data_IF_051604538972
#
_entry.id   IF_051604538972
#
_cell.length_a   1.000
_cell.length_b   1.000
_cell.length_c   1.000
_cell.angle_alpha   90.00
_cell.angle_beta   90.00
_cell.angle_gamma   90.00
#
_symmetry.space_group_name_H-M   'P 1'
#
loop_
_entity.id
_entity.type
_entity.pdbx_description
1 polymer ?
#
# COMPACT_ATOMS: atom_id res chain seq x y z
N UNK A 1 -38.11 -42.48 -22.98
CA UNK A 1 -36.66 -41.68 -23.58
C UNK A 1 -35.45 -42.49 -22.90
N UNK A 2 -34.73 -43.19 -23.57
CA UNK A 2 -33.26 -43.79 -22.93
C UNK A 2 -32.82 -42.37 -23.04
N UNK A 3 -31.68 -41.79 -22.41
CA UNK A 3 -30.98 -40.86 -22.96
C UNK A 3 -29.73 -42.22 -22.86
N UNK A 4 -28.69 -41.76 -23.64
CA UNK A 4 -27.28 -42.87 -23.60
C UNK A 4 -26.33 -42.40 -23.02
N UNK A 5 -26.26 -42.84 -21.93
CA UNK A 5 -24.93 -42.67 -20.99
C UNK A 5 -23.87 -42.87 -21.69
N UNK A 6 -23.70 -42.30 -22.44
CA UNK A 6 -21.61 -42.77 -23.34
C UNK A 6 -21.56 -41.14 -23.76
N UNK A 7 -22.49 -40.25 -23.54
CA UNK A 7 -22.27 -38.58 -24.36
C UNK A 7 -22.24 -37.74 -22.70
N UNK A 8 -22.28 -38.08 -21.90
CA UNK A 8 -22.23 -37.85 -20.36
C UNK A 8 -20.47 -38.18 -20.22
N UNK A 9 -19.88 -39.00 -20.16
CA UNK A 9 -18.43 -39.37 -19.84
C UNK A 9 -17.58 -38.68 -20.81
N UNK A 10 -17.95 -38.69 -22.17
CA UNK A 10 -17.04 -37.89 -23.10
C UNK A 10 -16.82 -36.63 -23.09
N UNK A 11 -18.49 -35.89 -22.28
CA UNK A 11 -18.08 -34.91 -22.24
C UNK A 11 -17.55 -34.36 -20.61
N UNK A 12 -17.28 -35.30 -20.06
CA UNK A 12 -17.00 -35.11 -18.35
C UNK A 12 -15.56 -35.38 -18.99
N UNK A 13 -14.84 -36.19 -19.71
CA UNK A 13 -13.29 -36.49 -20.04
C UNK A 13 -12.34 -35.19 -20.58
N UNK A 14 -13.83 -34.90 -21.81
CA UNK A 14 -13.17 -33.37 -22.18
C UNK A 14 -13.48 -32.12 -21.74
N UNK A 15 -14.03 -32.18 -20.65
CA UNK A 15 -14.21 -30.90 -19.55
C UNK A 15 -12.61 -31.00 -19.07
N UNK A 16 -12.70 -32.75 -18.18
CA UNK A 16 -11.16 -32.55 -17.61
C UNK A 16 -10.15 -32.37 -18.54
N UNK A 17 -10.22 -32.74 -19.80
CA UNK A 17 -8.80 -32.57 -20.75
C UNK A 17 -8.73 -31.24 -21.02
N UNK A 18 -9.54 -30.31 -20.89
CA UNK A 18 -9.67 -28.68 -21.04
C UNK A 18 -9.40 -27.85 -20.20
N UNK A 19 -9.34 -28.79 -18.52
CA UNK A 19 -8.79 -28.04 -17.43
C UNK A 19 -7.54 -28.59 -17.24
N UNK A 20 -7.04 -29.17 -17.99
CA UNK A 20 -5.28 -29.78 -18.22
C UNK A 20 -5.08 -29.29 -19.35
N UNK A 21 -4.91 -28.39 -19.76
CA UNK A 21 -4.11 -27.26 -21.15
C UNK A 21 -3.49 -26.62 -20.17
N UNK A 22 -1.98 -26.53 -19.64
CA UNK A 22 -1.25 -25.80 -19.29
C UNK A 22 -1.43 -24.00 -20.00
N UNK A 23 -2.29 -23.35 -19.78
CA UNK A 23 -2.98 -22.40 -20.04
C UNK A 23 -1.66 -21.70 -19.32
N UNK A 24 0.05 -21.48 -19.97
CA UNK A 24 1.14 -20.47 -19.89
C UNK A 24 0.17 -19.17 -19.06
N UNK A 25 -0.40 -19.37 -17.94
CA UNK A 25 -0.69 -18.27 -16.98
C UNK A 25 0.75 -17.64 -16.28
N UNK A 26 1.10 -16.63 -17.17
CA UNK A 26 2.53 -15.67 -16.48
C UNK A 26 1.96 -15.50 -15.13
N UNK A 27 2.86 -16.02 -14.05
CA UNK A 27 2.17 -15.61 -12.84
C UNK A 27 3.54 -14.36 -12.65
N UNK A 28 2.97 -13.56 -12.15
CA UNK A 28 3.46 -12.34 -11.89
C UNK A 28 4.15 -12.82 -9.88
N UNK A 29 5.73 -12.45 -10.37
CA UNK A 29 7.02 -13.14 -9.46
C UNK A 29 7.02 -12.14 -7.67
N UNK A 30 7.10 -12.26 -7.05
CA UNK A 30 7.91 -11.48 -6.09
C UNK A 30 8.84 -11.85 -5.69
N UNK A 31 10.02 -12.45 -6.04
CA UNK A 31 11.27 -13.65 -6.10
C UNK A 31 12.39 -13.10 -6.33
N UNK A 32 13.56 -13.16 -6.29
CA UNK A 32 14.46 -13.31 -7.15
C UNK A 32 15.61 -14.12 -7.32
N UNK A 33 16.27 -13.88 -8.59
CA UNK A 33 17.20 -14.91 -8.54
C UNK A 33 18.75 -15.00 -8.43
N UNK A 34 19.60 -15.71 -7.82
CA UNK A 34 20.90 -16.11 -7.83
C UNK A 34 21.75 -16.98 -8.74
N UNK A 35 22.62 -15.82 -9.39
CA UNK A 35 23.62 -16.50 -10.48
C UNK A 35 24.96 -16.41 -10.31
N UNK A 36 25.62 -16.57 -11.66
CA UNK A 36 27.33 -16.65 -11.03
C UNK A 36 27.72 -17.47 -12.12
N UNK A 37 29.23 -17.76 -12.19
CA UNK A 37 30.27 -18.32 -12.94
C UNK A 37 31.40 -18.70 -11.72
N UNK A 38 31.32 -19.64 -11.63
CA UNK A 38 32.60 -20.66 -10.77
C UNK A 38 34.08 -20.59 -11.70
N UNK A 39 35.08 -20.10 -11.76
CA UNK A 39 36.30 -20.32 -11.88
C UNK A 39 37.64 -20.53 -11.17
N UNK A 40 38.58 -21.27 -11.38
CA UNK A 40 39.99 -21.48 -11.10
C UNK A 40 40.82 -20.22 -10.99
N UNK A 41 42.06 -20.79 -9.91
CA UNK A 41 42.93 -19.66 -9.85
C UNK A 41 43.50 -19.28 -10.97
N UNK A 42 43.41 -19.98 -12.30
CA UNK A 42 43.97 -19.39 -13.59
C UNK A 42 42.87 -18.75 -14.62
N UNK A 43 41.26 -18.75 -14.31
CA UNK A 43 39.99 -18.19 -14.61
C UNK A 43 39.91 -18.75 -15.52
N UNK A 44 39.85 -20.56 -15.67
CA UNK A 44 39.35 -21.21 -16.51
C UNK A 44 37.58 -21.70 -15.77
N UNK A 45 36.77 -21.77 -16.54
CA UNK A 45 35.78 -22.31 -15.37
C UNK A 45 35.79 -23.76 -15.17
N UNK A 46 35.15 -24.09 -14.28
CA UNK A 46 34.42 -25.35 -13.28
C UNK A 46 33.50 -25.24 -13.60
N UNK A 47 33.61 -27.18 -14.56
CA UNK A 47 32.25 -27.37 -14.66
C UNK A 47 31.78 -28.49 -13.78
N UNK A 48 30.50 -28.58 -12.93
CA UNK A 48 29.33 -29.56 -12.51
C UNK A 48 30.03 -29.02 -10.52
N UNK A 49 30.30 -28.34 -11.03
CA UNK A 49 30.92 -27.76 -9.38
C UNK A 49 29.17 -27.74 -8.49
N UNK A 50 29.50 -28.29 -7.15
CA UNK A 50 28.46 -28.13 -6.71
C UNK A 50 27.77 -26.80 -5.93
N UNK A 51 26.83 -25.93 -6.12
CA UNK A 51 26.69 -25.16 -5.47
C UNK A 51 25.69 -25.19 -4.15
N UNK A 52 25.41 -24.53 -3.55
CA UNK A 52 24.44 -24.50 -2.41
C UNK A 52 24.23 -22.64 -2.19
N UNK A 53 22.56 -22.45 -2.61
CA UNK A 53 22.37 -21.23 -2.09
C UNK A 53 21.64 -21.35 -1.15
N UNK A 54 22.25 -20.77 0.27
CA UNK A 54 21.59 -20.54 1.26
C UNK A 54 20.73 -19.07 1.81
N UNK A 55 19.97 -19.40 2.27
CA UNK A 55 19.01 -18.16 2.85
C UNK A 55 19.48 -18.59 4.52
N UNK A 56 20.50 -17.16 4.69
CA UNK A 56 20.99 -16.33 5.85
C UNK A 56 20.06 -16.54 7.49
N UNK A 57 18.79 -16.22 6.86
CA UNK A 57 17.83 -15.72 7.72
C UNK A 57 16.81 -17.29 8.26
N UNK A 58 16.73 -18.19 7.14
CA UNK A 58 15.74 -19.15 7.23
C UNK A 58 16.54 -20.25 7.10
N UNK A 59 18.10 -20.46 7.26
CA UNK A 59 18.63 -21.38 6.75
C UNK A 59 18.40 -22.56 5.72
N UNK A 60 17.34 -22.03 4.35
CA UNK A 60 16.74 -22.54 3.70
C UNK A 60 17.97 -23.02 2.62
N UNK A 61 18.53 -24.06 1.95
CA UNK A 61 19.43 -24.19 1.22
C UNK A 61 18.78 -24.57 -0.55
N UNK A 62 19.31 -24.36 -1.32
CA UNK A 62 19.11 -24.56 -2.66
C UNK A 62 20.28 -25.16 -3.02
N UNK A 63 20.34 -26.15 -3.58
CA UNK A 63 21.66 -26.70 -4.44
C UNK A 63 21.05 -26.72 -5.80
N UNK A 64 22.03 -26.73 -6.21
CA UNK A 64 22.55 -26.67 -7.99
C UNK A 64 23.95 -26.91 -8.14
N UNK A 65 24.08 -26.93 -9.39
CA UNK A 65 25.89 -27.81 -10.03
C UNK A 65 25.82 -26.57 -11.64
N UNK A 66 27.05 -26.28 -11.62
CA UNK A 66 27.51 -25.57 -12.81
C UNK A 66 27.41 -26.24 -14.24
N UNK A 67 26.98 -25.40 -15.21
CA UNK A 67 26.92 -26.27 -16.60
C UNK A 67 28.31 -26.44 -17.28
N UNK A 68 28.41 -26.69 -18.28
CA UNK A 68 29.42 -26.47 -19.04
C UNK A 68 29.81 -25.04 -19.75
N UNK A 69 29.92 -24.37 -19.09
CA UNK A 69 29.94 -22.72 -19.13
C UNK A 69 30.76 -22.13 -17.49
N UNK A 70 30.79 -23.02 -16.84
CA UNK A 70 30.74 -22.70 -15.16
C UNK A 70 30.02 -22.03 -14.80
N UNK A 71 28.31 -21.76 -15.70
CA UNK A 71 27.71 -20.60 -15.18
C UNK A 71 26.38 -21.86 -14.25
N UNK A 72 26.04 -21.45 -13.34
CA UNK A 72 25.00 -21.52 -11.99
C UNK A 72 23.67 -20.40 -12.06
N UNK A 73 22.20 -21.25 -11.54
CA UNK A 73 21.45 -20.10 -11.68
C UNK A 73 20.68 -20.80 -10.49
N UNK A 74 20.25 -20.25 -9.88
CA UNK A 74 18.83 -20.47 -8.66
C UNK A 74 18.03 -19.44 -8.79
N UNK A 75 16.59 -19.99 -9.22
CA UNK A 75 15.59 -18.82 -9.64
C UNK A 75 14.30 -19.03 -8.44
N UNK A 76 13.24 -18.14 -7.99
CA UNK A 76 12.31 -18.14 -7.25
C UNK A 76 12.89 -17.98 -5.96
N UNK A 77 13.76 -17.14 -5.66
CA UNK A 77 14.10 -17.49 -4.18
C UNK A 77 13.20 -16.02 -3.94
N UNK A 78 12.80 -16.36 -2.09
CA UNK A 78 12.30 -15.56 -1.30
C UNK A 78 13.01 -14.49 -1.17
N UNK A 79 12.77 -13.05 -1.89
CA UNK A 79 13.76 -11.86 -0.74
C UNK A 79 14.50 -12.03 0.73
N UNK A 80 15.56 -11.49 0.78
CA UNK A 80 16.46 -11.77 1.96
C UNK A 80 18.44 -11.75 1.79
N UNK A 81 18.47 -12.31 3.01
CA UNK A 81 19.92 -12.49 2.46
C UNK A 81 20.50 -13.61 2.23
N UNK A 82 21.59 -13.95 1.26
CA UNK A 82 21.73 -15.18 0.66
C UNK A 82 23.04 -14.99 0.84
N UNK A 83 23.61 -16.44 0.67
CA UNK A 83 25.39 -17.13 0.83
C UNK A 83 25.77 -17.66 -0.39
N UNK A 84 25.99 -17.83 -1.39
CA UNK A 84 26.56 -18.65 -1.82
C UNK A 84 27.82 -19.62 -1.58
N UNK A 85 27.68 -20.93 -1.58
CA UNK A 85 28.87 -22.11 -0.91
C UNK A 85 29.10 -22.98 -2.30
N UNK A 86 30.54 -23.25 -2.08
CA UNK A 86 30.82 -23.86 -3.83
C UNK A 86 31.69 -25.08 -3.15
N UNK A 87 31.38 -26.66 -4.12
CA UNK A 87 32.51 -27.67 -3.79
C UNK A 87 32.85 -28.36 -4.65
N UNK A 88 34.23 -28.68 -5.23
CA UNK A 88 34.56 -28.77 -6.38
C UNK A 88 35.70 -30.03 -6.11
N UNK A 89 36.05 -31.10 -6.64
CA UNK A 89 36.80 -32.02 -6.89
C UNK A 89 38.28 -31.25 -6.88
N UNK A 90 39.22 -31.28 -5.92
CA UNK A 90 40.69 -30.71 -6.00
C UNK A 90 40.70 -29.62 -5.71
N UNK A 91 39.59 -28.35 -5.22
CA UNK A 91 39.86 -27.56 -4.76
C UNK A 91 39.25 -27.26 -3.29
N UNK A 92 39.29 -26.56 -2.49
CA UNK A 92 39.35 -25.63 -1.79
C UNK A 92 37.42 -25.40 -1.20
N UNK A 93 36.78 -25.43 -0.44
CA UNK A 93 34.95 -25.07 0.04
C UNK A 93 35.52 -23.18 -0.34
N UNK A 94 34.95 -22.86 -1.03
CA UNK A 94 34.75 -21.55 -1.43
C UNK A 94 32.88 -21.15 -0.72
N UNK A 95 33.31 -19.58 0.12
CA UNK A 95 32.13 -19.17 0.28
C UNK A 95 32.22 -18.05 0.22
N UNK A 96 30.91 -17.42 -0.65
CA UNK A 96 30.88 -16.16 -0.61
C UNK A 96 30.43 -15.43 0.71
N UNK A 97 30.46 -13.52 0.71
CA UNK A 97 29.77 -12.99 1.59
C UNK A 97 28.69 -12.88 1.53
N UNK A 98 27.67 -12.89 2.61
CA UNK A 98 26.32 -12.80 3.03
C UNK A 98 25.48 -11.49 1.70
N UNK A 99 24.76 -11.78 0.80
CA UNK A 99 24.43 -10.43 0.04
C UNK A 99 22.68 -10.61 -0.15
N UNK A 100 22.38 -9.37 0.15
CA UNK A 100 20.74 -8.62 0.06
C UNK A 100 20.12 -9.46 -1.65
N UNK A 101 19.19 -10.10 -1.55
CA UNK A 101 18.78 -10.53 -3.10
C UNK A 101 17.61 -9.97 -3.05
N UNK A 102 16.98 -8.50 -3.76
CA UNK A 102 15.91 -8.06 -3.59
C UNK A 102 14.39 -8.93 -4.86
N UNK A 103 13.59 -8.04 -4.61
CA UNK A 103 12.59 -8.69 -5.13
C UNK A 103 12.62 -7.98 -7.55
N UNK A 104 12.52 -8.91 -7.93
CA UNK A 104 12.74 -8.97 -9.32
C UNK A 104 14.42 -8.74 -9.56
N UNK A 105 15.34 -8.84 -8.42
CA UNK A 105 16.60 -9.05 -8.93
C UNK A 105 17.25 -10.08 -9.58
N UNK A 106 18.16 -10.19 -10.13
CA UNK A 106 19.16 -11.01 -10.35
C UNK A 106 20.46 -10.76 -9.57
N UNK A 107 21.02 -11.23 -8.59
CA UNK A 107 22.09 -11.26 -7.66
C UNK A 107 22.81 -11.93 -8.25
N UNK A 108 24.10 -11.79 -8.78
CA UNK A 108 25.61 -12.39 -9.23
C UNK A 108 26.32 -12.01 -7.87
N UNK A 109 26.51 -13.66 -8.23
CA UNK A 109 27.56 -14.36 -7.28
C UNK A 109 28.72 -15.13 -8.20
N UNK A 110 29.51 -14.23 -8.53
CA UNK A 110 31.30 -15.03 -9.18
C UNK A 110 32.07 -15.43 -8.22
N UNK A 111 32.31 -16.65 -8.46
CA UNK A 111 33.21 -17.61 -7.25
C UNK A 111 34.52 -17.80 -7.79
N UNK A 112 35.56 -17.56 -7.17
CA UNK A 112 36.62 -18.32 -7.66
C UNK A 112 37.52 -19.25 -6.28
N UNK A 113 37.64 -20.62 -6.92
CA UNK A 113 38.15 -21.79 -6.29
C UNK A 113 39.47 -21.60 -5.99
N UNK A 114 39.89 -21.81 -4.45
CA UNK A 114 41.39 -22.20 -4.50
C UNK A 114 41.80 -24.28 -4.71
N UNK A 115 42.72 -23.98 -5.39
CA UNK A 115 43.86 -25.49 -5.07
C UNK A 115 43.66 -25.36 -3.71
N UNK A 116 43.03 -26.95 -3.24
CA UNK A 116 43.17 -27.37 -1.76
C UNK A 116 42.64 -28.74 -1.92
N UNK A 117 42.27 -29.12 -0.36
CA UNK A 117 41.62 -29.94 0.20
C UNK A 117 40.08 -29.38 0.04
N UNK A 118 39.00 -29.97 -0.37
CA UNK A 118 37.57 -29.97 0.33
C UNK A 118 36.90 -29.50 1.48
N UNK A 119 37.94 -30.09 2.65
CA UNK A 119 38.27 -30.06 4.47
C UNK A 119 38.24 -28.21 4.54
N UNK A 120 38.85 -27.55 3.96
CA UNK A 120 39.81 -26.78 3.75
C UNK A 120 38.88 -25.23 3.11
N UNK A 121 37.97 -24.40 3.82
CA UNK A 121 36.86 -23.24 3.98
C UNK A 121 37.55 -22.42 3.62
N UNK A 122 37.53 -21.06 2.51
CA UNK A 122 38.10 -20.11 1.97
C UNK A 122 37.22 -19.10 2.16
N UNK A 123 36.67 -18.07 2.91
CA UNK A 123 35.96 -17.13 2.58
C UNK A 123 36.47 -16.26 1.49
N UNK A 124 35.62 -16.05 -0.06
CA UNK A 124 36.10 -15.24 -0.81
C UNK A 124 35.13 -14.31 -0.32
N UNK A 125 35.73 -12.54 -0.27
CA UNK A 125 35.08 -11.60 -0.59
C UNK A 125 34.85 -11.17 -1.94
N UNK A 126 33.18 -12.16 -2.46
CA UNK A 126 32.70 -11.38 -3.55
C UNK A 126 32.56 -10.69 -3.58
N UNK A 127 32.53 -9.21 -4.22
CA UNK A 127 31.96 -8.14 -4.60
C UNK A 127 30.93 -8.38 -5.11
N UNK A 128 29.65 -8.45 -4.68
CA UNK A 128 28.20 -8.84 -5.45
C UNK A 128 28.48 -7.38 -6.22
N UNK A 129 27.95 -7.55 -7.09
CA UNK A 129 27.64 -6.15 -7.89
C UNK A 129 26.18 -5.53 -7.44
N UNK A 130 26.25 -4.19 -6.51
CA UNK A 130 25.32 -3.24 -6.20
C UNK A 130 24.52 -2.71 -7.54
N UNK A 131 25.08 -3.06 -9.10
CA UNK A 131 24.45 -2.72 -9.65
C UNK A 131 23.66 -3.85 -10.56
N UNK A 132 22.66 -3.36 -10.83
CA UNK A 132 21.58 -4.84 -11.76
C UNK A 132 22.36 -4.75 -13.52
N UNK A 133 22.76 -5.38 -13.87
CA UNK A 133 23.64 -5.81 -14.79
C UNK A 133 22.64 -6.72 -15.54
N UNK A 134 21.84 -7.31 -15.55
CA UNK A 134 20.83 -8.65 -15.82
C UNK A 134 20.28 -8.45 -16.32
N UNK A 135 19.65 -7.31 -16.11
CA UNK A 135 18.08 -7.19 -16.59
C UNK A 135 18.12 -5.67 -16.92
N UNK A 136 17.28 -5.52 -17.67
CA UNK A 136 16.56 -3.69 -18.74
C UNK A 136 15.65 -3.19 -17.88
N UNK A 137 15.04 -3.70 -16.89
CA UNK A 137 14.10 -2.96 -16.27
C UNK A 137 14.14 -1.78 -15.68
N UNK A 138 13.59 -0.48 -16.42
CA UNK A 138 13.93 0.87 -15.17
C UNK A 138 12.71 0.88 -14.35
N UNK A 139 13.82 0.81 -12.83
CA UNK A 139 12.60 1.17 -12.08
C UNK A 139 13.47 1.48 -10.68
N UNK A 140 13.22 1.32 -9.08
CA UNK A 140 13.57 1.92 -8.19
C UNK A 140 13.07 1.05 -7.43
N UNK A 141 14.05 0.58 -6.22
CA UNK A 141 13.56 -0.41 -4.71
C UNK A 141 13.51 0.64 -3.81
N UNK A 142 12.74 0.35 -2.87
CA UNK A 142 12.91 0.94 -1.31
C UNK A 142 12.93 -0.35 -0.67
N UNK A 143 14.13 -0.52 0.15
CA UNK A 143 14.43 -1.73 0.96
C UNK A 143 13.77 -0.89 2.50
N UNK A 144 13.90 -2.01 3.24
CA UNK A 144 13.25 -2.06 4.59
C UNK A 144 13.84 -0.82 5.54
N UNK A 145 14.80 -0.51 5.86
CA UNK A 145 15.50 0.36 6.30
C UNK A 145 15.06 1.79 6.10
N UNK A 146 14.60 1.90 4.66
CA UNK A 146 14.45 3.21 4.24
C UNK A 146 13.36 3.42 4.20
N UNK A 147 12.72 2.31 3.87
CA UNK A 147 11.08 2.55 4.62
C UNK A 147 11.01 2.74 6.53
N UNK A 148 11.19 2.23 6.85
CA UNK A 148 11.56 2.60 8.58
C UNK A 148 11.73 4.11 8.65
N UNK A 149 12.77 4.57 8.07
CA UNK A 149 13.29 6.08 8.27
C UNK A 149 12.98 7.06 7.92
N UNK A 150 12.21 6.65 6.76
CA UNK A 150 11.73 8.01 5.94
C UNK A 150 10.64 8.62 6.73
N UNK A 151 10.64 9.99 6.64
CA UNK A 151 9.27 11.01 7.35
C UNK A 151 8.27 10.33 6.64
N UNK A 152 7.50 9.48 6.69
CA UNK A 152 6.21 9.01 5.59
C UNK A 152 4.86 9.81 6.73
N UNK A 153 4.22 11.27 6.73
CA UNK A 153 3.10 12.04 7.07
C UNK A 153 2.01 10.98 6.98
N UNK A 154 1.39 10.28 8.29
CA UNK A 154 0.34 9.38 8.40
C UNK A 154 1.42 8.01 7.69
N UNK A 155 2.16 7.76 7.63
CA UNK A 155 2.87 6.36 7.72
C UNK A 155 2.08 5.22 6.38
N UNK A 156 2.06 6.11 5.05
CA UNK A 156 1.28 5.60 4.10
C UNK A 156 2.41 5.03 2.94
N UNK A 157 2.41 3.94 2.78
CA UNK A 157 3.74 3.01 2.14
C UNK A 157 3.44 3.59 0.74
N UNK A 158 2.67 4.55 0.20
CA UNK A 158 2.12 4.35 -0.78
C UNK A 158 3.09 6.19 -0.78
N UNK A 159 3.26 7.07 -0.30
CA UNK A 159 3.93 7.81 -0.78
C UNK A 159 5.28 7.63 -0.47
N UNK A 160 5.84 6.40 -0.28
CA UNK A 160 7.61 6.22 -1.80
C UNK A 160 7.28 6.23 -2.28
N UNK A 161 6.30 6.44 -3.12
CA UNK A 161 6.00 6.42 -4.14
C UNK A 161 6.70 7.87 -5.20
N UNK A 162 6.36 8.90 -4.50
CA UNK A 162 6.83 9.85 -4.54
C UNK A 162 8.21 10.27 -4.96
N UNK A 163 9.19 9.19 -4.20
CA UNK A 163 10.27 9.91 -4.21
C UNK A 163 10.78 8.42 -5.02
N UNK A 164 10.60 8.14 -5.74
CA UNK A 164 10.90 7.04 -7.22
C UNK A 164 10.67 8.41 -8.48
N UNK A 165 12.40 8.38 -9.51
CA UNK A 165 12.38 8.75 -10.40
C UNK A 165 10.83 7.94 -11.49
N UNK A 166 10.51 9.55 -12.15
CA UNK A 166 9.56 9.10 -13.03
C UNK A 166 7.68 8.93 -12.83
N UNK A 167 7.77 9.31 -11.41
CA UNK A 167 6.23 9.03 -10.57
C UNK A 167 6.09 10.69 -10.34
N UNK A 168 4.86 10.52 -10.50
CA UNK A 168 4.43 11.71 -10.61
C UNK A 168 2.83 11.99 -9.69
N UNK A 169 2.78 12.65 -8.70
CA UNK A 169 1.69 12.75 -7.55
C UNK A 169 0.74 13.87 -8.68
N UNK A 170 -0.18 13.40 -8.78
CA UNK A 170 -1.08 13.83 -9.81
C UNK A 170 -2.36 14.76 -9.08
N UNK A 171 -2.84 14.44 -7.82
CA UNK A 171 -3.43 15.04 -6.85
C UNK A 171 -3.27 14.88 -5.65
N UNK A 172 -2.71 15.87 -4.81
CA UNK A 172 -2.15 16.17 -3.49
C UNK A 172 -3.31 15.86 -2.31
N UNK A 173 -4.42 16.49 -2.41
CA UNK A 173 -5.48 16.46 -1.86
C UNK A 173 -6.39 15.37 -1.53
N UNK A 174 -5.88 14.19 -2.09
CA UNK A 174 -6.72 13.20 -2.15
C UNK A 174 -5.95 11.82 -1.27
N UNK A 175 -6.63 10.92 -0.91
CA UNK A 175 -6.29 10.10 -0.28
C UNK A 175 -4.94 8.93 -0.54
N UNK A 176 -4.67 9.20 -1.26
CA UNK A 176 -3.17 8.40 -2.11
C UNK A 176 -3.62 6.81 -2.55
N UNK A 177 -4.90 6.74 -3.01
CA UNK A 177 -5.59 5.79 -3.72
C UNK A 177 -5.46 6.23 -5.28
N UNK A 178 -4.92 5.32 -6.12
CA UNK A 178 -4.60 5.98 -7.81
C UNK A 178 -4.52 7.43 -8.04
N UNK A 179 -3.71 7.87 -7.45
CA UNK A 179 -3.37 9.33 -7.93
C UNK A 179 -1.88 9.19 -8.09
N UNK A 180 -1.23 8.00 -8.52
CA UNK A 180 0.16 8.56 -9.05
C UNK A 180 -0.07 7.88 -10.39
N UNK A 181 0.78 9.04 -11.64
CA UNK A 181 1.24 8.89 -12.42
C UNK A 181 3.04 7.73 -13.05
N UNK A 182 3.13 6.81 -13.27
CA UNK A 182 4.60 6.60 -13.36
C UNK A 182 4.63 6.06 -15.17
N UNK A 183 5.94 6.69 -15.46
CA UNK A 183 6.37 6.72 -16.87
C UNK A 183 5.63 7.50 -17.43
N UNK A 184 4.71 8.67 -16.92
CA UNK A 184 3.79 9.44 -17.99
C UNK A 184 2.36 8.78 -18.04
N UNK A 185 2.29 7.33 -17.84
CA UNK A 185 1.17 7.02 -17.77
C UNK A 185 -0.23 7.34 -16.93
N UNK A 186 -1.55 6.91 -16.94
CA UNK A 186 -2.65 7.06 -16.54
C UNK A 186 -2.57 6.93 -15.05
N UNK A 187 -3.44 7.49 -13.93
CA UNK A 187 -2.86 7.24 -12.60
C UNK A 187 -3.78 5.69 -12.47
N UNK A 188 -4.91 5.37 -13.16
CA UNK A 188 -5.89 4.42 -13.28
C UNK A 188 -5.31 2.90 -13.48
N UNK A 189 -4.09 3.40 -14.81
CA UNK A 189 -3.19 2.42 -15.29
C UNK A 189 -2.24 2.02 -14.58
N UNK A 190 -2.15 2.02 -13.30
CA UNK A 190 -0.63 1.58 -12.51
C UNK A 190 -0.90 -0.13 -11.78
N UNK A 191 -0.54 -1.02 -12.18
CA UNK A 191 -0.78 -2.44 -11.21
C UNK A 191 -0.07 -2.43 -9.78
N UNK A 192 -1.18 -2.72 -8.71
CA UNK A 192 -0.25 -3.01 -7.56
C UNK A 192 -0.39 -4.40 -7.08
N UNK A 193 1.07 -4.85 -6.76
CA UNK A 193 0.88 -6.27 -6.07
C UNK A 193 1.43 -6.23 -4.44
N UNK A 194 0.72 -7.19 -3.97
CA UNK A 194 1.34 -7.39 -2.98
C UNK A 194 1.47 -8.76 -2.27
N UNK A 195 2.76 -9.17 -2.17
CA UNK A 195 3.34 -10.83 -1.87
C UNK A 195 3.24 -11.60 -3.23
N UNK A 196 3.37 -10.84 -4.59
CA UNK A 196 3.30 -10.77 -5.67
C UNK A 196 1.72 -11.11 -6.35
N UNK A 197 0.24 -10.95 -5.08
CA UNK A 197 -0.77 -10.97 -5.60
C UNK A 197 -1.61 -9.80 -5.77
N UNK A 198 -2.62 -9.83 -7.05
CA UNK A 198 -3.10 -8.92 -7.30
C UNK A 198 -4.04 -7.63 -6.21
N UNK A 199 -3.16 -6.67 -6.32
CA UNK A 199 -4.10 -5.70 -4.73
C UNK A 199 -5.20 -4.49 -5.53
N UNK A 200 -5.09 -4.43 -6.74
CA UNK A 200 -6.07 -3.01 -7.57
C UNK A 200 -7.19 -3.88 -7.17
N UNK A 201 -8.32 -2.31 -6.85
CA UNK A 201 -9.43 -2.41 -6.71
C UNK A 201 -10.21 -2.68 -8.04
N UNK A 202 -10.78 -3.53 -8.38
CA UNK A 202 -12.00 -3.77 -9.43
C UNK A 202 -12.24 -2.68 -10.27
N UNK A 203 -13.00 -1.47 -9.55
CA UNK A 203 -13.94 -0.60 -10.35
C UNK A 203 -12.52 0.46 -10.36
N UNK A 204 -12.05 1.37 -8.97
CA UNK A 204 -11.21 2.23 -9.58
C UNK A 204 -9.91 2.19 -10.20
N UNK A 205 -9.26 0.64 -10.38
CA UNK A 205 -8.24 0.17 -9.94
C UNK A 205 -7.02 1.05 -8.98
N UNK A 206 -7.17 1.01 -7.92
CA UNK A 206 -6.74 2.03 -6.89
C UNK A 206 -6.22 0.68 -6.08
N UNK A 207 -5.82 0.86 -4.82
CA UNK A 207 -4.96 0.00 -4.08
C UNK A 207 -5.99 -0.43 -3.19
N UNK A 208 -5.91 -2.03 -3.07
CA UNK A 208 -7.11 -2.35 -2.33
C UNK A 208 -6.56 -2.55 -0.52
N UNK A 209 -5.20 -2.97 -0.18
CA UNK A 209 -4.50 -3.16 1.23
C UNK A 209 -3.23 -2.39 0.72
N UNK A 210 -2.89 -1.56 1.84
CA UNK A 210 -1.75 -0.65 1.69
C UNK A 210 -1.11 -0.71 3.04
N UNK A 211 -0.49 -1.72 3.38
CA UNK A 211 0.08 -2.34 4.27
C UNK A 211 1.37 -1.28 5.31
N UNK A 212 1.40 -1.43 6.47
CA UNK A 212 1.90 -0.25 7.56
C UNK A 212 3.35 -0.45 7.22
N UNK A 213 4.11 0.69 7.05
CA UNK A 213 5.93 0.63 6.66
C UNK A 213 6.65 -0.35 7.58
N UNK A 214 5.85 -0.53 9.10
CA UNK A 214 6.66 -1.80 9.54
C UNK A 214 6.38 -3.01 9.09
N UNK A 215 5.33 -3.58 8.33
CA UNK A 215 4.93 -4.49 7.72
C UNK A 215 5.34 -4.94 6.26
N UNK A 216 6.11 -3.97 6.09
CA UNK A 216 7.23 -3.89 4.63
C UNK A 216 8.55 -4.52 5.08
N UNK A 217 8.57 -5.17 3.78
CA UNK A 217 10.62 -5.28 3.22
C UNK A 217 11.05 -5.29 2.43
N UNK A 218 9.96 -5.08 1.51
CA UNK A 218 10.42 -3.95 0.25
C UNK A 218 8.82 -3.40 -0.70
N UNK A 219 9.49 -2.11 -1.00
CA UNK A 219 9.06 -1.60 -1.89
C UNK A 219 9.49 -1.58 -3.31
N UNK A 220 9.26 -1.95 -4.68
CA UNK A 220 9.75 -1.97 -6.02
C UNK A 220 8.68 -0.96 -6.56
N UNK A 221 9.27 -0.19 -7.49
CA UNK A 221 8.55 0.93 -8.44
C UNK A 221 9.06 -0.12 -9.83
N UNK A 222 8.29 -0.50 -10.62
CA UNK A 222 8.67 -0.80 -12.03
C UNK A 222 8.32 0.48 -12.86
N UNK A 223 8.92 1.33 -13.73
CA UNK A 223 8.12 2.21 -14.38
C UNK A 223 8.14 1.91 -16.05
N UNK A 224 8.89 1.26 -16.50
CA UNK A 224 8.81 0.74 -17.75
C UNK A 224 9.89 -0.22 -18.43
N UNK A 225 9.12 -1.02 -19.28
CA UNK A 225 11.00 -2.37 -19.75
C UNK A 225 10.42 -4.08 -19.10
N UNK A 226 8.97 -4.20 -18.30
CA UNK A 226 8.53 -4.84 -17.86
C UNK A 226 8.50 -6.52 -18.19
N UNK A 227 8.27 -7.49 -17.92
CA UNK A 227 8.44 -8.36 -19.01
C UNK A 227 6.90 -8.75 -19.02
N UNK A 228 6.80 -9.52 -20.29
CA UNK A 228 5.62 -10.58 -20.64
C UNK A 228 4.84 -11.16 -19.57
N UNK A 229 5.31 -11.18 -18.29
CA UNK A 229 4.96 -11.69 -17.06
C UNK A 229 3.93 -10.89 -16.26
N UNK A 230 3.81 -9.38 -16.64
CA UNK A 230 2.99 -8.68 -16.21
C UNK A 230 2.39 -7.59 -17.06
N UNK A 231 0.96 -7.74 -16.62
CA UNK A 231 -0.34 -7.51 -17.75
C UNK A 231 -1.01 -6.58 -16.86
N UNK A 232 -2.23 -6.67 -17.48
CA UNK A 232 -3.48 -6.03 -17.24
C UNK A 232 -3.50 -4.32 -17.54
N UNK A 233 -2.59 -3.73 -16.89
CA UNK A 233 -2.08 -2.83 -17.19
C UNK A 233 -1.29 -1.64 -17.58
N UNK A 234 -0.86 -1.17 -18.55
CA UNK A 234 0.06 -0.26 -19.46
C UNK A 234 0.48 0.58 -18.69
N UNK A 235 0.47 0.73 -17.33
CA UNK A 235 1.43 1.84 -17.00
C UNK A 235 2.61 0.99 -16.05
N UNK A 236 3.14 1.49 -14.49
CA UNK A 236 3.89 1.06 -13.92
C UNK A 236 3.13 0.21 -13.03
N UNK A 237 4.26 -0.92 -12.48
CA UNK A 237 4.51 -1.51 -11.44
C UNK A 237 4.40 -1.48 -10.64
N UNK A 238 3.77 -1.46 -9.10
CA UNK A 238 4.00 -1.39 -7.82
C UNK A 238 4.20 -2.51 -7.17
N UNK A 239 5.19 -2.88 -6.68
CA UNK A 239 5.49 -4.24 -5.62
C UNK A 239 5.58 -3.93 -4.70
N UNK A 240 4.89 -4.72 -3.50
CA UNK A 240 5.22 -4.54 -1.70
C UNK A 240 5.09 -5.97 -1.73
N UNK A 241 6.37 -6.16 -1.22
CA UNK A 241 6.87 -7.70 -0.19
C UNK A 241 6.57 -7.66 1.63
N UNK A 242 5.80 -8.11 1.93
CA UNK A 242 5.75 -8.11 3.22
C UNK A 242 6.87 -8.69 3.90
N UNK A 243 7.03 -8.53 5.27
CA UNK A 243 8.43 -9.34 5.92
C UNK A 243 7.50 -10.66 6.13
N UNK A 244 8.67 -11.07 6.85
CA UNK A 244 8.70 -12.80 7.08
C UNK A 244 9.55 -13.11 8.30
N UNK A 245 9.42 -14.12 8.74
CA UNK A 245 9.61 -14.98 9.90
C UNK A 245 10.91 -15.51 9.71
N UNK A 246 12.22 -15.03 10.23
CA UNK A 246 13.52 -15.93 10.56
C UNK A 246 13.62 -17.36 11.60
N UNK A 247 14.13 -17.40 11.70
CA UNK A 247 14.76 -18.71 12.84
C UNK A 247 15.38 -17.94 14.46
N UNK A 248 15.25 -16.72 14.14
CA UNK A 248 15.50 -15.49 15.21
C UNK A 248 14.25 -14.95 15.58
N UNK A 249 13.77 -14.89 16.32
CA UNK A 249 12.55 -13.86 17.09
C UNK A 249 12.58 -12.66 17.15
N UNK A 250 12.16 -11.68 16.46
CA UNK A 250 12.17 -10.37 15.65
C UNK A 250 10.87 -9.48 16.24
N UNK A 251 10.88 -8.25 16.37
CA UNK A 251 9.71 -7.65 15.98
C UNK A 251 9.79 -6.11 17.06
N UNK A 252 9.23 -5.44 16.65
CA UNK A 252 9.28 -4.31 17.06
C UNK A 252 7.44 -3.75 17.66
N UNK A 253 7.52 -2.66 18.49
CA UNK A 253 6.83 -1.78 18.84
C UNK A 253 6.88 -0.62 18.69
N UNK A 254 5.86 0.28 18.23
CA UNK A 254 5.80 1.63 18.27
C UNK A 254 4.33 2.42 18.75
N UNK A 255 4.58 3.46 19.07
CA UNK A 255 3.40 4.78 19.18
C UNK A 255 4.07 6.10 18.43
N UNK A 256 3.08 6.40 17.62
CA UNK A 256 3.71 7.84 16.79
C UNK A 256 2.74 8.49 17.11
N UNK A 257 2.84 9.87 17.42
CA UNK A 257 1.98 10.87 18.36
C UNK A 257 2.07 12.08 17.25
N UNK A 258 0.80 12.86 16.59
CA UNK A 258 1.24 13.94 15.82
C UNK A 258 -0.15 14.72 16.55
N UNK A 259 0.28 15.84 17.23
CA UNK A 259 -0.59 17.06 17.68
C UNK A 259 -0.48 18.44 17.31
N UNK A 260 -1.21 18.93 16.97
CA UNK A 260 -1.15 20.47 16.57
C UNK A 260 -0.62 21.36 17.59
N UNK A 261 -0.52 21.07 18.65
CA UNK A 261 0.56 21.58 18.97
C UNK A 261 1.82 22.27 18.95
N UNK A 262 2.49 20.97 18.49
CA UNK A 262 3.20 20.98 17.97
C UNK A 262 3.71 21.48 16.56
N UNK A 263 3.15 21.50 15.85
CA UNK A 263 2.91 22.02 14.44
C UNK A 263 3.37 23.37 14.43
N UNK A 264 3.82 23.86 13.12
CA UNK A 264 3.55 25.22 12.46
C UNK A 264 1.97 25.85 11.98
N UNK A 265 2.10 27.18 12.05
CA UNK A 265 0.56 27.05 11.50
C UNK A 265 1.01 27.77 9.86
N UNK A 266 -0.29 27.09 8.77
CA UNK A 266 0.21 27.49 7.58
C UNK A 266 0.54 29.08 7.05
N UNK A 267 1.29 29.32 6.24
CA UNK A 267 1.94 30.47 5.82
C UNK A 267 0.28 31.13 5.51
N UNK A 268 -0.51 31.07 4.45
CA UNK A 268 -1.74 32.21 4.32
C UNK A 268 -2.75 32.12 5.84
N UNK A 269 -2.89 31.02 6.20
CA UNK A 269 -3.36 31.20 7.53
C UNK A 269 -3.22 32.32 8.61
N UNK A 270 -1.41 32.40 8.91
CA UNK A 270 -0.96 33.86 9.63
C UNK A 270 -1.01 34.49 8.89
N UNK A 271 -1.23 34.60 7.36
CA UNK A 271 -1.37 36.51 6.71
C UNK A 271 -2.61 36.71 7.35
N UNK A 272 -3.74 35.85 7.44
CA UNK A 272 -5.20 36.35 7.69
C UNK A 272 -5.53 36.13 8.96
N UNK A 273 -4.47 35.97 9.96
CA UNK A 273 -4.68 35.81 11.70
C UNK A 273 -6.07 34.61 11.88
N UNK A 274 -6.20 33.60 10.71
CA UNK A 274 -6.52 32.35 11.12
C UNK A 274 -5.83 31.71 12.08
N UNK A 275 -6.66 30.95 12.59
CA UNK A 275 -5.95 29.76 13.90
C UNK A 275 -5.59 28.68 13.32
N UNK A 276 -4.53 27.88 13.91
CA UNK A 276 -3.80 26.70 13.62
C UNK A 276 -5.01 25.61 12.75
N UNK A 277 -4.91 24.73 12.55
CA UNK A 277 -5.52 23.64 11.82
C UNK A 277 -5.32 22.56 13.17
N UNK A 278 -6.23 22.31 13.82
CA UNK A 278 -6.47 21.31 14.65
C UNK A 278 -6.28 19.88 14.23
N UNK A 279 -5.06 19.22 14.52
CA UNK A 279 -4.85 18.08 14.05
C UNK A 279 -4.24 17.02 14.87
N UNK A 280 -4.74 16.17 15.81
CA UNK A 280 -4.52 15.42 17.12
C UNK A 280 -4.59 13.49 16.09
N UNK A 281 -2.99 13.08 16.03
CA UNK A 281 -3.04 11.78 15.34
C UNK A 281 -1.88 10.96 16.10
N UNK A 282 -3.08 9.77 16.71
CA UNK A 282 -1.68 8.50 17.27
C UNK A 282 -1.72 7.46 16.44
N UNK A 283 -0.94 6.77 15.98
CA UNK A 283 -0.94 5.55 15.37
C UNK A 283 0.15 4.55 15.98
N UNK A 284 0.06 3.38 16.54
CA UNK A 284 0.48 2.61 17.45
C UNK A 284 0.06 1.25 16.66
N UNK A 285 1.68 0.10 17.22
CA UNK A 285 1.65 -1.12 16.80
C UNK A 285 2.53 -2.02 17.14
N UNK A 286 2.35 -3.16 16.74
CA UNK A 286 3.67 -3.87 16.59
C UNK A 286 3.50 -5.10 16.02
N UNK A 287 4.81 -5.71 15.62
CA UNK A 287 5.26 -6.42 14.79
C UNK A 287 6.07 -7.60 15.49
N UNK A 288 5.95 -8.53 14.79
CA UNK A 288 6.38 -10.56 15.86
C UNK A 288 6.71 -11.26 14.41
N UNK A 289 7.87 -11.69 14.42
CA UNK A 289 8.14 -13.17 13.68
C UNK A 289 9.44 -13.62 14.11
N UNK A 290 9.41 -15.19 13.39
CA UNK A 290 9.69 -16.00 14.01
C UNK A 290 9.92 -17.80 13.74
N UNK A 291 10.31 -18.46 13.87
CA UNK A 291 9.95 -20.03 13.91
C UNK A 291 8.49 -19.99 14.91
N UNK A 292 7.49 -20.87 14.10
CA UNK A 292 6.57 -21.27 14.69
C UNK A 292 7.32 -22.63 15.87
N UNK A 293 7.41 -22.98 16.75
CA UNK A 293 7.76 -23.57 17.71
C UNK A 293 6.86 -24.16 19.02
N UNK A 294 6.30 -24.77 19.11
CA UNK A 294 5.26 -25.76 19.91
C UNK A 294 6.23 -26.86 20.84
N UNK A 295 6.60 -26.53 22.00
CA UNK A 295 7.28 -27.92 22.65
C UNK A 295 6.81 -29.39 22.32
N UNK A 296 7.12 -30.18 21.89
CA UNK A 296 6.20 -31.37 22.35
C UNK A 296 5.56 -31.68 20.79
N UNK A 297 5.32 -30.89 20.41
CA UNK A 297 4.37 -30.89 19.22
C UNK A 297 5.02 -30.43 17.28
N UNK A 298 5.70 -29.03 17.38
CA UNK A 298 6.27 -28.30 16.65
C UNK A 298 7.30 -28.07 16.40
N UNK A 299 8.95 -28.36 15.83
CA UNK A 299 9.45 -27.32 15.24
C UNK A 299 10.08 -26.65 14.13
N UNK A 300 9.21 -25.71 14.19
CA UNK A 300 9.23 -24.81 12.54
C UNK A 300 10.84 -24.42 11.90
N UNK A 301 11.80 -24.92 13.23
CA UNK A 301 13.02 -23.71 12.96
C UNK A 301 13.74 -24.79 11.76
N UNK A 302 13.90 -23.67 10.75
CA UNK A 302 14.39 -23.81 9.35
C UNK A 302 13.21 -24.79 8.33
N UNK A 303 12.21 -24.80 8.81
CA UNK A 303 10.94 -25.09 7.52
C UNK A 303 9.57 -23.85 7.95
N UNK A 304 9.25 -23.58 9.11
CA UNK A 304 7.97 -23.03 9.35
C UNK A 304 8.22 -21.83 10.50
N UNK A 305 7.86 -20.49 9.61
CA UNK A 305 7.88 -19.15 10.32
C UNK A 305 6.29 -18.80 9.74
N UNK A 306 6.41 -17.30 11.17
CA UNK A 306 5.09 -16.89 10.94
C UNK A 306 5.82 -15.12 11.16
N UNK A 307 4.90 -14.48 10.73
CA UNK A 307 4.91 -13.10 10.87
C UNK A 307 3.46 -12.33 11.15
N UNK A 308 3.36 -11.46 12.10
CA UNK A 308 2.57 -10.94 12.44
C UNK A 308 2.41 -9.73 12.57
N UNK A 309 1.73 -8.17 12.20
CA UNK A 309 1.80 -7.08 12.44
C UNK A 309 0.56 -6.56 12.90
N UNK A 310 0.34 -5.61 14.04
CA UNK A 310 -0.78 -4.90 14.04
C UNK A 310 -0.70 -3.39 13.86
N UNK A 311 -1.76 -2.58 13.32
CA UNK A 311 -1.18 -1.15 13.54
C UNK A 311 -2.63 -0.59 13.82
N UNK A 312 -3.24 0.43 14.54
CA UNK A 312 -4.04 1.12 15.32
C UNK A 312 -4.05 2.58 14.93
N UNK A 313 -4.90 3.59 14.17
CA UNK A 313 -4.85 4.41 14.08
C UNK A 313 -6.03 5.05 14.90
N UNK A 314 -5.71 6.63 15.11
CA UNK A 314 -6.85 7.20 15.98
C UNK A 314 -6.84 8.69 15.81
N UNK A 315 -7.14 9.52 14.82
CA UNK A 315 -7.12 10.60 14.12
C UNK A 315 -8.60 11.50 14.37
N UNK A 316 -8.43 12.60 14.88
CA UNK A 316 -9.46 13.65 15.11
C UNK A 316 -8.64 14.99 14.46
N UNK A 317 -9.33 15.48 13.49
CA UNK A 317 -9.00 16.90 12.51
C UNK A 317 -10.22 17.73 12.42
N UNK A 318 -9.91 19.19 12.79
CA UNK A 318 -11.15 20.21 12.31
C UNK A 318 -10.86 20.16 11.30
N UNK A 319 -12.19 20.15 10.13
CA UNK A 319 -12.30 20.83 9.13
C UNK A 319 -13.12 21.76 8.94
N UNK A 320 -12.89 22.58 8.34
CA UNK A 320 -13.95 24.13 7.69
C UNK A 320 -14.81 23.70 6.38
N UNK A 321 -15.84 23.51 6.25
CA UNK A 321 -16.69 23.98 5.24
C UNK A 321 -16.27 25.21 4.37
N UNK A 322 -16.00 25.39 3.44
CA UNK A 322 -15.82 26.46 2.57
C UNK A 322 -16.29 27.82 3.46
N UNK A 323 -16.33 28.78 2.57
CA UNK A 323 -17.60 30.20 3.19
C UNK A 323 -18.88 29.36 2.53
N UNK A 324 -19.91 29.74 3.56
CA UNK A 324 -21.28 29.49 3.38
C UNK A 324 -21.50 31.06 3.79
N UNK A 325 -22.51 31.29 2.92
CA UNK A 325 -23.34 32.58 3.16
C UNK A 325 -24.82 32.40 4.00
N UNK A 326 -24.77 33.04 4.97
CA UNK A 326 -25.93 32.84 5.77
C UNK A 326 -26.60 34.42 6.18
N UNK A 327 -27.19 34.34 6.70
CA UNK A 327 -28.16 36.00 7.34
C UNK A 327 -27.19 36.43 8.49
N UNK A 328 -27.58 37.78 8.39
CA UNK A 328 -26.88 38.94 9.30
C UNK A 328 -28.03 38.71 10.47
N UNK A 329 -27.64 39.05 11.54
CA UNK A 329 -28.50 39.29 12.51
C UNK A 329 -29.47 40.85 12.35
N UNK A 330 -29.29 40.96 11.48
CA UNK A 330 -30.66 42.35 10.77
C UNK A 330 -31.82 41.26 10.23
N UNK A 331 -31.13 40.89 9.28
CA UNK A 331 -32.05 39.80 8.10
C UNK A 331 -32.80 38.95 9.18
N UNK A 332 -32.21 38.32 10.03
CA UNK A 332 -33.10 37.00 10.99
C UNK A 332 -34.25 37.58 11.10
N UNK A 333 -34.08 39.15 11.43
CA UNK A 333 -35.04 39.65 11.87
C UNK A 333 -36.17 40.13 11.03
N UNK A 334 -36.01 40.08 9.86
CA UNK A 334 -36.55 40.57 8.46
C UNK A 334 -36.04 42.08 8.29
N UNK A 335 -34.85 42.46 8.29
CA UNK A 335 -34.70 43.37 7.87
C UNK A 335 -33.24 43.42 6.82
N UNK A 336 -33.63 43.50 5.54
CA UNK A 336 -32.93 43.50 4.30
C UNK A 336 -32.72 44.46 3.79
N UNK A 337 -32.61 45.60 4.48
CA UNK A 337 -32.26 47.07 3.69
C UNK A 337 -30.71 47.20 3.00
N UNK A 338 -29.84 46.51 3.75
CA UNK A 338 -28.73 46.35 3.47
C UNK A 338 -27.74 45.10 3.00
N UNK A 339 -28.75 44.37 2.34
CA UNK A 339 -28.35 42.72 2.19
C UNK A 339 -27.43 42.44 0.85
N UNK A 340 -27.57 43.56 0.25
CA UNK A 340 -26.92 43.54 -1.50
C UNK A 340 -26.58 44.53 -1.68
N UNK A 341 -24.70 44.66 -1.30
CA UNK A 341 -23.74 45.75 -1.66
C UNK A 341 -23.96 47.41 -0.43
N UNK A 342 -24.72 46.64 0.54
CA UNK A 342 -25.57 47.85 1.09
C UNK A 342 -26.60 48.93 0.79
N UNK A 343 -27.26 47.82 -0.05
CA UNK A 343 -28.64 48.78 -0.36
C UNK A 343 -29.52 47.37 -0.18
N UNK A 344 -30.97 47.91 -0.55
CA UNK A 344 -31.90 46.63 -0.35
C UNK A 344 -31.99 45.32 -1.44
N UNK A 345 -32.08 44.45 -1.13
CA UNK A 345 -32.23 42.86 -1.89
C UNK A 345 -33.63 43.75 -2.70
N UNK A 346 -33.81 43.46 -4.17
CA UNK A 346 -34.55 43.67 -5.07
C UNK A 346 -34.99 42.44 -5.31
N UNK A 347 -35.39 41.28 -4.68
CA UNK A 347 -36.20 39.85 -4.28
C UNK A 347 -37.18 39.93 -3.33
N UNK A 348 -36.60 40.77 -2.01
CA UNK A 348 -37.28 40.98 -1.17
C UNK A 348 -38.53 42.30 -1.31
N UNK A 349 -37.87 43.36 -1.92
CA UNK A 349 -38.54 44.45 -2.39
C UNK A 349 -39.56 43.90 -3.19
N UNK A 350 -39.24 43.26 -4.19
CA UNK A 350 -40.59 42.45 -5.17
C UNK A 350 -41.66 41.55 -4.47
N UNK A 351 -40.90 41.06 -4.03
CA UNK A 351 -41.79 40.27 -3.08
C UNK A 351 -42.66 40.99 -2.07
N UNK A 352 -42.25 41.47 -1.19
CA UNK A 352 -43.04 42.39 -0.64
C UNK A 352 -44.31 43.61 -1.08
N UNK A 353 -43.79 44.29 -2.38
CA UNK A 353 -44.84 44.97 -3.13
C UNK A 353 -46.01 44.19 -4.01
N UNK A 354 -46.01 42.31 -4.16
CA UNK A 354 -47.05 41.60 -4.60
C UNK A 354 -47.61 40.87 -3.47
N UNK A 355 -47.36 41.01 -1.87
CA UNK A 355 -47.89 40.49 -0.92
C UNK A 355 -47.87 41.83 0.26
N UNK A 356 -48.72 42.05 0.24
CA UNK A 356 -49.24 43.56 1.05
C UNK A 356 -48.66 43.14 2.07
N UNK A 357 -50.18 41.80 2.67
CA UNK A 357 -49.75 41.07 4.36
C UNK A 357 -48.98 41.01 4.55
N UNK A 358 -47.23 41.33 4.19
CA UNK A 358 -45.94 40.88 5.02
C UNK A 358 -45.54 42.05 5.09
N UNK A 359 -46.11 43.39 4.51
CA UNK A 359 -45.48 44.97 5.04
C UNK A 359 -46.52 45.81 6.22
N UNK A 360 -45.19 46.13 6.81
CA UNK A 360 -45.92 47.28 8.36
C UNK A 360 -45.70 48.33 7.23
N UNK A 361 -45.36 48.80 6.45
CA UNK A 361 -45.85 50.40 5.83
C UNK A 361 -45.11 50.16 4.07
N UNK A 362 -45.97 51.22 3.46
CA UNK A 362 -45.06 50.97 2.00
C UNK A 362 -43.64 51.37 1.71
N UNK A 363 -43.38 52.31 2.53
CA UNK A 363 -41.80 52.62 2.68
C UNK A 363 -41.04 52.18 3.00
N UNK A 364 -41.28 51.07 4.47
CA UNK A 364 -40.22 49.87 4.85
C UNK A 364 -40.72 48.73 3.64
N UNK A 365 -41.19 48.59 3.33
CA UNK A 365 -41.64 47.59 2.08
C UNK A 365 -40.57 48.14 0.87
N UNK A 366 -40.13 49.05 0.88
CA UNK A 366 -39.64 49.54 -0.78
C UNK A 366 -38.03 49.73 -0.29
N UNK A 367 -37.67 49.44 1.50
CA UNK A 367 -36.71 49.60 1.79
C UNK A 367 -36.08 47.10 2.08
N UNK A 368 -37.18 46.79 1.69
CA UNK A 368 -36.95 45.06 1.93
C UNK A 368 -37.07 45.07 3.25
N UNK A 369 -37.81 45.95 4.09
CA UNK A 369 -38.12 45.56 5.47
C UNK A 369 -39.36 44.89 5.58
N UNK A 370 -39.58 43.62 6.47
CA UNK A 370 -40.46 42.73 6.42
C UNK A 370 -40.95 43.23 7.83
N UNK A 371 -42.46 43.03 7.65
CA UNK A 371 -43.16 42.95 9.25
C UNK A 371 -42.58 42.03 10.07
N UNK A 372 -42.11 42.21 11.11
CA UNK A 372 -41.53 41.58 12.51
C UNK A 372 -42.86 40.58 12.90
N UNK A 373 -44.10 41.01 12.70
CA UNK A 373 -44.96 40.07 13.52
C UNK A 373 -45.76 39.32 13.06
N UNK A 374 -45.09 39.29 11.08
CA UNK A 374 -44.90 38.40 9.99
C UNK A 374 -44.28 37.37 9.53
N UNK A 375 -43.36 37.38 10.46
CA UNK A 375 -42.20 36.37 10.39
C UNK A 375 -42.48 35.23 11.15
N UNK A 376 -42.69 33.87 10.34
CA UNK A 376 -43.09 32.94 10.83
C UNK A 376 -42.40 32.46 11.91
N UNK A 377 -43.04 31.98 13.19
CA UNK A 377 -42.87 31.67 14.27
C UNK A 377 -41.92 30.49 14.78
N UNK A 378 -41.84 29.97 13.85
CA UNK A 378 -41.01 28.25 13.71
C UNK A 378 -39.38 29.01 13.03
N UNK A 379 -39.15 29.91 11.99
CA UNK A 379 -38.62 30.51 11.60
C UNK A 379 -37.35 31.22 12.76
N UNK A 380 -38.41 32.54 13.15
CA UNK A 380 -37.58 32.40 14.37
C UNK A 380 -36.89 32.17 15.54
N UNK A 381 -37.87 30.82 15.94
CA UNK A 381 -37.04 29.70 16.85
C UNK A 381 -35.85 29.29 16.23
N UNK A 382 -35.99 28.97 14.96
CA UNK A 382 -34.44 28.14 14.18
C UNK A 382 -33.46 28.99 14.57
N UNK A 383 -33.22 30.40 14.37
CA UNK A 383 -32.24 31.65 14.39
C UNK A 383 -32.05 31.75 16.17
N UNK A 384 -33.10 31.80 17.07
CA UNK A 384 -33.06 32.49 18.20
C UNK A 384 -32.83 31.02 19.08
N UNK A 385 -32.65 29.67 18.47
CA UNK A 385 -31.89 28.60 18.93
C UNK A 385 -31.00 28.62 18.35
N UNK A 386 -30.13 28.86 17.22
CA UNK A 386 -28.82 28.88 16.77
C UNK A 386 -29.00 27.94 15.66
N UNK A 387 -29.99 27.03 15.51
CA UNK A 387 -30.20 26.12 14.73
C UNK A 387 -29.59 26.98 12.77
N UNK A 388 -30.18 27.61 12.94
CA UNK A 388 -29.67 28.91 11.58
C UNK A 388 -28.92 29.41 12.32
N UNK A 389 -27.26 29.74 11.92
CA UNK A 389 -26.55 30.51 12.85
C UNK A 389 -26.15 31.67 12.18
N UNK A 390 -26.45 33.20 12.36
CA UNK A 390 -26.35 34.20 11.68
C UNK A 390 -24.71 34.73 11.46
N UNK A 391 -24.54 35.46 10.82
CA UNK A 391 -23.08 36.02 10.98
C UNK A 391 -23.42 38.11 10.52
N UNK A 392 -21.91 39.14 11.14
CA UNK A 392 -22.64 40.10 10.96
C UNK A 392 -22.03 40.49 9.60
N UNK A 393 -21.18 39.44 9.08
CA UNK A 393 -20.55 39.70 7.63
C UNK A 393 -21.89 39.01 6.53
N UNK A 394 -22.65 38.49 6.89
CA UNK A 394 -23.12 37.35 6.08
C UNK A 394 -22.62 36.10 5.38
N UNK A 395 -21.46 36.05 5.95
CA UNK A 395 -20.95 34.74 6.01
C UNK A 395 -20.23 33.78 6.90
N UNK A 396 -19.84 32.72 6.89
CA UNK A 396 -19.71 31.80 7.86
C UNK A 396 -18.29 30.86 7.39
N UNK A 397 -17.78 30.14 8.31
CA UNK A 397 -16.70 29.19 7.82
C UNK A 397 -16.86 28.36 8.60
N UNK A 398 -18.02 27.03 8.92
CA UNK A 398 -18.36 26.56 9.75
C UNK A 398 -16.96 25.13 10.07
N UNK A 399 -16.70 24.62 11.33
CA UNK A 399 -15.61 24.39 11.52
C UNK A 399 -16.11 23.13 12.38
N UNK A 400 -15.79 21.52 12.31
CA UNK A 400 -16.59 20.20 12.66
C UNK A 400 -15.61 19.54 13.03
N UNK A 401 -15.47 18.38 13.81
CA UNK A 401 -14.52 17.31 13.52
C UNK A 401 -14.61 16.45 13.00
N UNK A 402 -13.92 16.10 11.99
CA UNK A 402 -13.72 14.69 11.48
C UNK A 402 -12.73 13.89 12.41
N UNK A 403 -13.24 12.71 12.27
CA UNK A 403 -12.53 11.33 12.98
C UNK A 403 -11.99 10.68 11.84
N UNK A 404 -10.62 9.81 11.72
CA UNK A 404 -10.53 8.68 11.32
C UNK A 404 -9.86 7.84 11.91
N UNK A 405 -10.44 6.93 12.08
CA UNK A 405 -9.73 5.72 12.90
C UNK A 405 -9.28 4.30 12.18
N UNK A 406 -8.73 3.48 12.35
CA UNK A 406 -8.57 2.44 11.96
C UNK A 406 -7.75 1.49 12.58
N UNK A 407 -8.05 0.11 11.99
CA UNK A 407 -7.39 -1.34 12.59
C UNK A 407 -6.70 -1.78 11.80
N UNK A 408 -5.37 -1.82 11.33
CA UNK A 408 -4.91 -3.26 10.25
C UNK A 408 -4.27 -4.35 10.92
N UNK A 409 -4.26 -5.29 10.19
CA UNK A 409 -3.99 -6.76 10.86
C UNK A 409 -3.15 -7.33 9.65
N UNK A 410 -2.08 -8.20 9.86
CA UNK A 410 -1.51 -8.38 8.82
C UNK A 410 -0.87 -9.91 9.54
N UNK A 411 -1.20 -11.07 8.87
CA UNK A 411 -0.29 -12.42 9.53
C UNK A 411 -0.26 -13.04 8.08
N UNK A 412 1.08 -13.63 8.29
CA UNK A 412 1.70 -14.39 7.18
C UNK A 412 2.68 -15.86 7.52
N UNK A 413 2.22 -16.54 6.94
CA UNK A 413 3.29 -18.16 7.17
C UNK A 413 3.92 -18.57 5.77
N UNK A 414 5.01 -18.76 6.23
CA UNK A 414 6.29 -19.20 5.36
C UNK A 414 6.71 -20.51 5.83
N UNK A 415 6.00 -22.21 5.44
CA UNK A 415 6.06 -23.30 5.28
C UNK A 415 7.05 -23.65 4.18
N UNK A 416 8.56 -24.19 4.26
CA UNK A 416 9.47 -25.11 3.22
C UNK A 416 9.12 -26.42 3.93
N UNK A 417 8.69 -27.07 2.68
CA UNK A 417 7.81 -28.17 3.16
C UNK A 417 9.14 -29.29 2.88
N UNK A 418 9.96 -28.76 1.72
CA UNK A 418 11.50 -29.51 1.61
C UNK A 418 12.18 -28.03 0.55
N UNK A 419 13.33 -28.68 0.53
CA UNK A 419 14.02 -27.88 -0.76
C UNK A 419 13.51 -27.33 -1.87
N UNK A 420 12.46 -28.01 -2.59
CA UNK A 420 11.91 -28.19 -3.62
C UNK A 420 10.25 -27.31 -3.36
N UNK A 421 9.56 -27.27 -2.17
CA UNK A 421 8.29 -27.23 -1.81
C UNK A 421 8.34 -26.02 -1.13
N UNK A 422 7.95 -24.92 -1.71
CA UNK A 422 7.36 -23.70 -0.54
C UNK A 422 6.14 -23.49 -0.44
N UNK A 423 5.93 -23.22 0.81
CA UNK A 423 3.96 -22.64 0.55
C UNK A 423 4.46 -21.39 1.45
N UNK A 424 3.68 -20.33 1.20
CA UNK A 424 3.66 -19.27 1.95
C UNK A 424 2.16 -18.69 1.67
N UNK A 425 1.52 -17.77 2.35
CA UNK A 425 0.10 -17.77 2.77
C UNK A 425 0.32 -16.19 3.78
N UNK A 426 -0.53 -14.99 3.39
CA UNK A 426 -0.79 -13.75 3.68
C UNK A 426 -2.21 -13.59 3.91
N UNK A 427 -2.33 -12.92 5.01
CA UNK A 427 -3.82 -12.47 5.24
C UNK A 427 -3.59 -11.22 5.84
N UNK A 428 -4.62 -10.23 5.39
CA UNK A 428 -4.66 -9.02 5.83
C UNK A 428 -6.06 -8.68 5.87
N UNK A 429 -6.16 -7.96 7.34
CA UNK A 429 -7.75 -7.08 7.60
C UNK A 429 -7.51 -5.55 8.00
N UNK A 430 -8.15 -4.90 7.59
CA UNK A 430 -8.32 -3.08 7.36
C UNK A 430 -10.16 -3.04 7.62
N UNK A 431 -10.32 -2.26 9.17
CA UNK A 431 -11.19 -1.88 9.40
C UNK A 431 -10.57 -0.16 9.63
N UNK A 432 -11.86 0.33 8.85
CA UNK A 432 -11.46 1.75 8.72
C UNK A 432 -13.27 2.59 8.89
N UNK A 433 -12.97 3.61 10.09
CA UNK A 433 -14.10 4.39 10.70
C UNK A 433 -14.19 5.96 10.06
N UNK A 434 -14.56 6.83 9.57
CA UNK A 434 -14.58 7.82 9.10
C UNK A 434 -15.70 8.35 9.29
N UNK A 435 -15.31 9.66 9.36
CA UNK A 435 -16.74 10.64 9.42
C UNK A 435 -16.07 12.38 9.06
N UNK A 436 -17.31 12.36 7.90
CA UNK A 436 -17.15 13.82 7.20
C UNK A 436 -18.28 14.34 7.57
N UNK A 437 -17.94 15.41 8.74
CA UNK A 437 -19.10 16.55 9.27
C UNK A 437 -19.72 17.06 8.33
N UNK A 438 -19.66 17.64 6.80
CA UNK A 438 -19.67 18.36 5.88
C UNK A 438 -20.09 17.69 4.10
N UNK A 439 -20.57 16.27 4.83
CA UNK A 439 -20.67 15.66 3.74
C UNK A 439 -22.05 16.00 2.76
N UNK A 440 -23.15 15.89 3.77
CA UNK A 440 -24.29 16.49 2.91
C UNK A 440 -24.91 17.79 3.15
N UNK A 441 -24.42 18.82 3.94
CA UNK A 441 -24.67 19.87 4.06
C UNK A 441 -23.26 20.62 4.65
N UNK A 442 -23.13 22.23 4.36
CA UNK A 442 -22.08 22.90 5.09
C UNK A 442 -22.07 23.94 6.45
N UNK A 443 -23.19 23.06 7.08
CA UNK A 443 -23.34 23.44 8.26
C UNK A 443 -23.17 22.51 9.58
N UNK A 444 -22.47 22.22 10.55
CA UNK A 444 -22.29 21.29 11.64
C UNK A 444 -23.70 20.78 11.97
N UNK A 445 -23.73 19.27 11.63
CA UNK A 445 -24.65 18.13 12.66
C UNK A 445 -25.40 17.40 11.27
N UNK A 446 -25.34 17.43 10.14
CA UNK A 446 -25.32 16.32 8.91
C UNK A 446 -24.44 15.43 8.77
N UNK A 447 -23.33 15.31 9.34
CA UNK A 447 -21.93 14.40 9.15
C UNK A 447 -22.70 13.28 8.46
N UNK A 448 -21.94 12.66 7.20
CA UNK A 448 -22.16 11.10 7.40
C UNK A 448 -20.84 10.52 7.78
N UNK A 449 -21.08 9.07 8.04
CA UNK A 449 -20.33 8.22 8.64
C UNK A 449 -19.95 6.84 7.29
N UNK A 450 -18.88 6.54 7.43
CA UNK A 450 -18.43 5.63 6.47
C UNK A 450 -17.45 4.49 7.09
N UNK A 451 -18.11 3.39 7.16
CA UNK A 451 -17.30 2.20 7.94
C UNK A 451 -16.67 0.72 6.62
N UNK A 452 -15.34 1.01 6.62
CA UNK A 452 -14.86 0.47 5.21
C UNK A 452 -14.09 -1.13 6.34
N UNK A 453 -14.38 -2.32 5.63
CA UNK A 453 -13.36 -3.25 5.95
C UNK A 453 -13.07 -3.76 4.61
N UNK A 454 -11.83 -4.51 5.06
CA UNK A 454 -11.12 -4.57 3.71
C UNK A 454 -10.73 -6.19 3.95
N UNK A 455 -10.53 -7.17 3.47
CA UNK A 455 -9.88 -8.72 3.59
C UNK A 455 -9.17 -9.05 2.49
N UNK A 456 -8.29 -9.32 2.46
CA UNK A 456 -7.52 -9.78 1.35
C UNK A 456 -6.44 -10.94 2.11
N UNK A 457 -6.54 -12.30 1.07
CA UNK A 457 -5.51 -13.14 1.32
C UNK A 457 -4.66 -13.92 0.01
N UNK A 458 -3.25 -14.17 0.51
CA UNK A 458 -3.26 -14.62 -0.88
C UNK A 458 -2.67 -16.02 -0.40
N UNK A 459 -2.24 -16.96 -1.56
CA UNK A 459 -1.50 -18.46 -1.09
C UNK A 459 -1.04 -18.67 -2.13
N UNK A 460 0.71 -18.47 -1.78
CA UNK A 460 1.71 -19.13 -3.22
C UNK A 460 2.00 -20.47 -2.70
N UNK A 461 1.82 -21.38 -3.51
CA UNK A 461 2.87 -22.73 -3.35
C UNK A 461 3.53 -22.87 -5.01
N UNK A 462 4.89 -22.64 -4.45
CA UNK A 462 6.40 -23.20 -5.54
C UNK A 462 6.22 -24.61 -5.20
N UNK A 463 6.40 -25.16 -6.60
CA UNK A 463 7.71 -26.24 -6.48
C UNK A 463 8.46 -26.26 -7.59
N UNK A 464 9.97 -26.72 -7.64
CA UNK A 464 11.10 -26.51 -8.55
C UNK A 464 11.21 -28.33 -8.83
N UNK A 465 10.98 -28.28 -9.96
CA UNK A 465 10.98 -29.89 -10.43
C UNK A 465 12.95 -29.77 -11.00
N UNK A 466 13.58 -28.93 -11.58
CA UNK A 466 15.12 -28.62 -12.05
C UNK A 466 15.29 -27.31 -11.44
N UNK A 467 16.55 -26.96 -11.57
CA UNK A 467 17.02 -25.87 -11.70
C UNK A 467 16.65 -24.78 -12.46
N UNK A 468 16.07 -25.23 -13.77
CA UNK A 468 15.55 -24.83 -14.57
C UNK A 468 14.20 -24.60 -15.06
N UNK A 469 13.02 -25.31 -14.41
CA UNK A 469 12.34 -25.78 -14.18
C UNK A 469 11.65 -26.00 -13.50
N UNK A 470 10.15 -24.73 -12.75
CA UNK A 470 9.73 -24.60 -11.30
C UNK A 470 8.42 -24.48 -12.18
N UNK A 471 6.96 -24.76 -11.17
CA UNK A 471 5.68 -24.62 -11.28
C UNK A 471 5.19 -23.45 -10.13
N UNK A 472 4.58 -22.39 -10.03
CA UNK A 472 4.48 -21.61 -9.32
C UNK A 472 2.55 -21.37 -9.55
N UNK A 473 1.85 -21.61 -7.61
CA UNK A 473 0.23 -21.83 -8.32
C UNK A 473 0.06 -20.65 -7.35
N UNK A 474 -0.63 -19.43 -6.95
CA UNK A 474 -1.30 -18.31 -6.79
C UNK A 474 -2.81 -18.40 -6.79
N UNK A 475 -3.45 -18.18 -5.62
CA UNK A 475 -4.87 -17.90 -5.25
C UNK A 475 -4.61 -16.37 -4.24
N UNK A 476 -5.15 -15.60 -5.01
CA UNK A 476 -5.53 -13.99 -4.16
C UNK A 476 -6.99 -13.60 -4.17
#
# INVERSE_FOLDING_TARGET
MHFPTHFSKSLILLFLATCFVPLALLAQDATGTVAGVITDPSGAIVEQAKVTVTNVGTASAQPTATDKNGFYQVQHLPIGTYQVSVEASGFSKATSSPASLDINQTLRVDLKLQVGRVSDVVNVESQASTVETENSVVGGTVTGNAIFELPLNGRNTLDLLATQPGVTLTNPDNTGQGNYSIGGGRTDSVTYLLDGGLNNDLLSNGVVVNPNPDAVAEFRVIESTYGAEYGRNAGGIVSIVTKSGTNDLHGTIYDYARNDFFDANDFFFNQQDQPRAILKRQQYGLTFGGPIVIPHVVNGRNKLFFFFSYQGQKQTAVVTAGEVQTYTPAEANGDFSQAVNGAPDPNVVAFLQQNPEYQANPQLASLGIIDPSKIDPVAQAYFKNGLIPTSPSGFLFPTASAIDNADEYLGKIDFMASSRDTISGTFTAHDEKTTDPFSSANVPGYNAASFVQTYSGNITYTHTFTPSLFNELRVT
#
